data_IF_369197863238
#
_entry.id   IF_369197863238
#
_cell.length_a   1.000
_cell.length_b   1.000
_cell.length_c   1.000
_cell.angle_alpha   90.00
_cell.angle_beta   90.00
_cell.angle_gamma   90.00
#
_symmetry.space_group_name_H-M   'P 1'
#
loop_
_entity.id
_entity.type
_entity.pdbx_description
1 polymer ?
#
# COMPACT_ATOMS: atom_id res chain seq x y z
N UNK A 1 -11.26 6.10 -65.15
CA UNK A 1 -12.52 5.93 -64.67
C UNK A 1 -12.92 4.86 -64.48
N UNK A 2 -13.39 4.26 -62.98
CA UNK A 2 -14.13 3.13 -62.71
C UNK A 2 -13.87 3.38 -61.00
N UNK A 3 -14.82 4.04 -60.61
CA UNK A 3 -15.25 4.23 -59.09
C UNK A 3 -16.31 3.34 -58.51
N UNK A 4 -16.10 2.63 -57.46
CA UNK A 4 -17.23 1.57 -56.97
C UNK A 4 -16.65 0.92 -55.79
N UNK A 5 -17.00 1.86 -54.88
CA UNK A 5 -17.95 1.60 -53.84
C UNK A 5 -17.96 -0.06 -52.67
N UNK A 6 -17.86 0.15 -51.19
CA UNK A 6 -18.56 -0.58 -50.78
C UNK A 6 -17.88 0.01 -49.00
N UNK A 7 -18.46 1.00 -48.75
CA UNK A 7 -19.27 0.59 -47.15
C UNK A 7 -18.89 0.53 -46.04
N UNK A 8 -18.89 1.24 -45.11
CA UNK A 8 -18.70 1.61 -43.42
C UNK A 8 -19.19 -0.10 -43.30
N UNK A 9 -18.24 -0.25 -42.06
CA UNK A 9 -18.22 -1.13 -40.80
C UNK A 9 -17.53 -0.39 -39.71
N UNK A 10 -18.62 0.60 -38.80
CA UNK A 10 -18.38 0.80 -37.42
C UNK A 10 -18.72 -0.43 -36.60
N UNK A 11 -17.78 -0.84 -36.09
CA UNK A 11 -17.73 -1.97 -34.91
C UNK A 11 -16.60 -2.02 -34.42
N UNK A 12 -16.22 -0.98 -33.16
CA UNK A 12 -17.09 -1.35 -31.55
C UNK A 12 -15.69 -1.99 -30.43
N UNK A 13 -15.89 -1.44 -29.70
CA UNK A 13 -15.43 -1.16 -28.21
C UNK A 13 -14.54 -2.42 -28.04
N UNK A 14 -13.14 -1.87 -28.26
CA UNK A 14 -11.90 -3.07 -27.05
C UNK A 14 -11.45 -2.00 -26.14
N UNK A 15 -12.38 -1.85 -25.09
CA UNK A 15 -11.58 -1.33 -23.81
C UNK A 15 -10.87 -2.15 -23.47
N UNK A 16 -9.58 -2.64 -23.75
CA UNK A 16 -8.88 -3.74 -22.72
C UNK A 16 -8.62 -3.41 -21.00
N UNK A 17 -9.78 -3.71 -20.45
CA UNK A 17 -9.67 -3.40 -18.71
C UNK A 17 -8.92 -4.84 -18.78
N UNK A 18 -7.52 -4.09 -18.51
CA UNK A 18 -6.45 -5.06 -17.84
C UNK A 18 -7.00 -5.15 -16.20
N UNK A 19 -7.54 -6.24 -16.03
CA UNK A 19 -8.05 -6.70 -14.54
C UNK A 19 -6.46 -7.21 -13.80
N UNK A 20 -6.25 -6.10 -13.17
CA UNK A 20 -5.32 -6.28 -12.15
C UNK A 20 -5.36 -7.73 -11.46
N UNK A 21 -4.56 -8.76 -11.52
CA UNK A 21 -4.73 -9.36 -10.34
C UNK A 21 -4.79 -9.26 -9.27
N UNK A 22 -5.86 -9.70 -8.67
CA UNK A 22 -5.46 -9.78 -6.99
C UNK A 22 -5.17 -10.46 -6.34
N UNK A 23 -3.44 -10.53 -6.19
CA UNK A 23 -3.24 -11.64 -5.33
C UNK A 23 -4.29 -12.19 -4.24
N UNK A 24 -4.80 -13.45 -4.37
CA UNK A 24 -5.78 -13.78 -3.57
C UNK A 24 -5.52 -14.95 -2.23
N UNK A 25 -4.04 -14.83 -1.99
CA UNK A 25 -3.51 -15.49 -1.18
C UNK A 25 -4.04 -14.27 0.42
N UNK A 26 -4.55 -15.70 1.25
CA UNK A 26 -5.31 -15.47 2.77
C UNK A 26 -4.13 -14.82 3.49
N UNK A 27 -4.86 -13.43 3.57
CA UNK A 27 -3.56 -11.97 4.34
C UNK A 27 -3.69 -12.16 5.88
N UNK A 28 -2.53 -12.10 6.77
CA UNK A 28 -2.65 -11.94 7.76
C UNK A 28 -3.20 -10.80 8.47
N UNK A 29 -3.84 -10.79 9.82
CA UNK A 29 -4.63 -9.50 10.05
C UNK A 29 -3.38 -8.73 10.23
N UNK A 30 -3.88 -7.00 9.66
CA UNK A 30 -3.12 -6.16 10.44
C UNK A 30 -2.48 -5.90 11.50
N UNK A 31 -3.48 -6.40 12.65
CA UNK A 31 -2.90 -6.33 14.41
C UNK A 31 -1.99 -7.09 14.31
N UNK A 32 -1.81 -7.92 14.14
CA UNK A 32 -1.02 -9.16 14.06
C UNK A 32 0.09 -9.04 13.65
N UNK A 33 0.26 -8.90 12.63
CA UNK A 33 1.36 -7.85 11.77
C UNK A 33 2.23 -6.42 11.85
N UNK A 34 0.89 -5.90 12.94
CA UNK A 34 1.66 -4.92 14.04
C UNK A 34 2.54 -5.27 14.77
N UNK A 35 2.04 -6.32 15.74
CA UNK A 35 2.02 -6.61 16.89
C UNK A 35 3.45 -7.75 16.76
N UNK A 36 3.95 -8.28 15.49
CA UNK A 36 5.39 -8.86 15.62
C UNK A 36 6.56 -7.97 14.46
N UNK A 37 5.71 -7.05 13.86
CA UNK A 37 7.14 -6.36 13.33
C UNK A 37 7.22 -4.92 13.91
N UNK A 38 6.02 -4.26 14.11
CA UNK A 38 5.90 -2.84 14.60
C UNK A 38 5.93 -2.38 15.66
N UNK A 39 5.38 -2.97 17.19
CA UNK A 39 4.88 -2.73 18.20
C UNK A 39 6.41 -2.64 19.24
N UNK A 40 7.68 -3.05 18.93
CA UNK A 40 8.99 -2.83 19.65
C UNK A 40 9.22 -1.70 19.37
N UNK A 41 9.14 -1.37 18.53
CA UNK A 41 9.88 0.46 18.44
C UNK A 41 8.29 1.51 18.43
N UNK A 42 7.21 1.04 17.95
CA UNK A 42 6.53 1.54 18.03
C UNK A 42 4.74 1.59 19.07
N UNK A 43 5.22 0.74 20.34
CA UNK A 43 4.34 1.05 21.18
C UNK A 43 3.00 1.51 21.23
N UNK A 44 2.07 1.80 21.25
CA UNK A 44 0.59 2.22 21.01
C UNK A 44 0.70 3.54 20.05
N UNK A 45 1.63 2.93 18.73
CA UNK A 45 1.49 3.83 18.00
C UNK A 45 2.91 5.15 17.90
N UNK A 46 3.41 5.02 18.84
CA UNK A 46 4.25 5.86 19.16
C UNK A 46 5.75 6.00 18.47
N UNK A 47 6.76 6.11 18.96
CA UNK A 47 8.33 5.61 18.78
C UNK A 47 9.20 5.90 19.57
N UNK A 48 9.52 4.86 20.03
CA UNK A 48 11.18 4.80 21.35
C UNK A 48 12.55 4.96 20.23
N UNK A 49 12.19 5.28 19.28
CA UNK A 49 13.74 5.44 18.00
C UNK A 49 13.86 7.14 18.22
N UNK A 50 12.44 7.17 17.63
CA UNK A 50 12.45 9.05 17.39
C UNK A 50 11.31 9.49 17.79
N UNK A 51 10.69 9.84 19.13
CA UNK A 51 9.53 10.35 19.53
C UNK A 51 9.01 11.61 18.66
N UNK A 52 9.61 11.68 17.66
CA UNK A 52 8.66 13.08 16.39
C UNK A 52 8.50 12.35 15.40
N UNK A 53 8.50 10.78 15.57
CA UNK A 53 8.32 10.25 14.00
C UNK A 53 7.18 9.36 14.84
N UNK A 54 6.04 9.37 15.05
CA UNK A 54 5.11 8.18 15.51
C UNK A 54 4.46 8.17 14.45
N UNK A 55 3.58 7.24 14.67
CA UNK A 55 2.22 7.16 13.73
C UNK A 55 1.30 7.36 14.43
N UNK A 56 0.74 8.54 14.69
CA UNK A 56 0.13 9.09 14.54
C UNK A 56 -0.65 10.08 13.49
N UNK A 57 -1.60 10.32 13.05
CA UNK A 57 -2.13 10.49 11.78
C UNK A 57 -0.76 11.70 11.14
N UNK A 58 -1.34 13.14 12.59
CA UNK A 58 -0.66 14.29 12.38
C UNK A 58 1.07 14.29 11.60
N UNK A 59 1.73 13.13 12.63
CA UNK A 59 3.01 12.79 12.16
C UNK A 59 3.41 12.23 10.75
N UNK A 60 2.28 11.25 10.50
CA UNK A 60 2.44 10.84 9.41
C UNK A 60 2.09 12.05 8.28
N UNK A 61 1.27 12.71 8.03
CA UNK A 61 0.75 13.54 7.11
C UNK A 61 1.74 14.53 7.26
N UNK A 62 2.33 14.67 7.86
CA UNK A 62 3.79 15.69 8.18
C UNK A 62 4.69 15.59 7.53
N UNK A 63 4.87 14.44 7.22
CA UNK A 63 6.06 13.69 5.83
C UNK A 63 5.21 13.26 4.76
N UNK A 64 4.10 13.64 4.36
CA UNK A 64 3.64 13.20 3.59
C UNK A 64 3.36 11.64 3.20
N UNK A 65 2.76 11.03 4.31
CA UNK A 65 2.26 9.39 4.06
C UNK A 65 1.07 9.62 4.67
N UNK A 66 -0.03 10.18 3.48
CA UNK A 66 -1.41 10.25 3.46
C UNK A 66 -2.51 8.52 3.14
N UNK A 67 -1.77 7.61 2.24
CA UNK A 67 -2.49 6.86 2.03
C UNK A 67 -1.95 5.43 2.74
N UNK A 68 -3.11 4.56 2.20
CA UNK A 68 -2.49 3.00 2.28
C UNK A 68 -1.05 2.78 1.89
N UNK A 69 -0.84 3.00 0.42
CA UNK A 69 0.09 3.37 -0.63
C UNK A 69 1.33 3.86 -0.02
N UNK A 70 0.88 5.03 -0.17
CA UNK A 70 2.07 5.75 0.45
C UNK A 70 3.38 5.13 2.04
N UNK A 71 2.07 4.63 2.80
CA UNK A 71 2.62 3.83 4.06
C UNK A 71 3.13 2.47 3.15
N UNK A 72 2.85 1.40 2.69
CA UNK A 72 3.66 0.46 1.95
C UNK A 72 4.82 1.28 1.09
N UNK A 73 4.81 1.92 0.76
CA UNK A 73 5.72 2.43 0.01
C UNK A 73 7.24 2.92 1.00
N UNK A 74 6.33 2.95 1.77
CA UNK A 74 7.63 3.91 3.33
C UNK A 74 8.29 2.74 3.68
N UNK A 75 7.13 1.44 3.92
CA UNK A 75 7.86 0.26 4.50
C UNK A 75 8.80 -0.86 3.74
N UNK A 76 8.82 -0.37 2.45
CA UNK A 76 9.37 -0.70 1.40
C UNK A 76 10.86 -0.01 1.34
N UNK A 77 11.19 1.38 1.51
CA UNK A 77 11.90 2.41 1.68
C UNK A 77 12.62 1.93 3.12
N UNK A 78 12.02 1.79 4.31
CA UNK A 78 12.90 2.42 5.44
C UNK A 78 13.35 3.45 5.92
N UNK A 79 13.82 3.75 6.99
CA UNK A 79 14.27 5.02 6.94
C UNK A 79 15.64 4.54 8.35
N UNK A 80 16.42 5.54 8.90
CA UNK A 80 17.46 5.56 9.89
C UNK A 80 16.75 4.80 11.18
N UNK A 81 17.03 4.01 11.49
CA UNK A 81 16.79 2.99 12.51
C UNK A 81 15.46 2.40 12.45
N UNK A 82 15.05 2.26 11.15
CA UNK A 82 13.89 1.47 10.52
C UNK A 82 14.26 0.69 9.68
N UNK A 83 13.88 -0.98 9.29
CA UNK A 83 13.95 -1.35 8.52
C UNK A 83 13.37 -1.71 7.32
N UNK A 84 13.78 -1.80 6.42
CA UNK A 84 13.28 -2.16 4.92
C UNK A 84 12.38 -3.45 5.24
N UNK A 85 11.06 -3.84 5.02
CA UNK A 85 10.49 -4.71 4.95
C UNK A 85 9.81 -4.63 3.54
N UNK A 86 10.98 -5.88 2.58
CA UNK A 86 10.47 -6.27 1.29
C UNK A 86 9.40 -7.14 1.33
N UNK A 87 8.85 -7.90 0.05
CA UNK A 87 7.92 -8.71 0.35
C UNK A 87 8.32 -9.93 0.51
N UNK A 88 9.59 -10.16 0.93
CA UNK A 88 9.81 -11.59 1.26
C UNK A 88 9.49 -11.42 2.97
N UNK A 89 10.07 -10.35 3.90
CA UNK A 89 9.23 -10.03 5.27
C UNK A 89 8.03 -9.74 5.09
N UNK A 90 7.36 -8.93 3.88
CA UNK A 90 6.20 -8.91 4.31
C UNK A 90 5.12 -8.40 3.13
N UNK A 91 4.47 -9.84 2.42
CA UNK A 91 3.89 -9.92 1.72
C UNK A 91 3.05 -8.64 0.79
N UNK A 92 2.88 -8.07 -0.11
CA UNK A 92 2.26 -6.98 -0.78
C UNK A 92 0.77 -6.79 0.43
N UNK A 93 0.17 -8.00 -0.06
CA UNK A 93 -1.86 -7.78 0.85
C UNK A 93 -1.20 -7.86 2.40
N UNK A 94 -0.20 -8.44 2.92
CA UNK A 94 0.16 -8.39 4.42
C UNK A 94 -0.12 -6.53 4.58
N UNK A 95 1.08 -6.46 3.67
CA UNK A 95 1.86 -4.90 3.64
C UNK A 95 0.38 -3.68 3.86
N UNK A 96 -0.46 -4.01 3.46
CA UNK A 96 -1.86 -2.82 2.88
C UNK A 96 -2.58 -3.46 3.86
N UNK A 97 -2.66 -4.95 4.56
CA UNK A 97 -3.32 -4.99 5.94
C UNK A 97 -2.72 -4.45 6.75
N UNK A 98 -1.58 -4.25 7.05
CA UNK A 98 -0.75 -3.65 8.12
C UNK A 98 -1.10 -2.46 7.73
N UNK A 99 -0.82 -1.46 6.73
CA UNK A 99 -1.17 -0.24 6.40
C UNK A 99 -2.46 0.23 7.05
N UNK A 100 -3.35 -0.48 6.51
CA UNK A 100 -4.77 -0.36 6.82
C UNK A 100 -5.03 -0.13 8.18
N UNK A 101 -4.97 -0.90 8.74
CA UNK A 101 -4.57 -1.32 10.73
C UNK A 101 -3.99 0.18 11.48
N UNK A 102 -2.45 0.33 10.93
CA UNK A 102 -1.91 1.52 11.57
C UNK A 102 -2.59 2.81 11.09
N UNK A 103 -3.35 3.23 9.87
CA UNK A 103 -3.78 4.15 9.75
C UNK A 103 -4.96 4.61 10.56
N UNK A 104 -5.72 3.18 10.35
CA UNK A 104 -7.20 2.92 11.86
C UNK A 104 -7.08 3.51 12.78
N UNK A 105 -5.84 2.77 13.32
CA UNK A 105 -5.86 2.79 14.71
C UNK A 105 -5.22 3.62 15.88
N UNK A 106 -4.16 4.76 14.47
CA UNK A 106 -2.92 5.80 15.53
C UNK A 106 -3.77 6.91 14.64
N UNK A 107 -4.95 7.26 15.18
CA UNK A 107 -5.34 8.94 14.80
C UNK A 107 -4.50 9.87 15.39
#
# INVERSE_FOLDING_TARGET
MKKLFVASVICMCGLISTAMAEDQSPAVSGEKLFARHCAVCHPQGGNIINPKKTLKKADLEARNIKSEEDLVAFLRTGAPGMPKFDETAIPNNDARELARYILKTFK
#
